data_IF_583248539386
#
_entry.id   IF_583248539386
#
_cell.length_a   1.000
_cell.length_b   1.000
_cell.length_c   1.000
_cell.angle_alpha   90.00
_cell.angle_beta   90.00
_cell.angle_gamma   90.00
#
_symmetry.space_group_name_H-M   'P 1'
#
loop_
_entity.id
_entity.type
_entity.pdbx_description
1 polymer ?
#
# COMPACT_ATOMS: atom_id res chain seq x y z
N UNK A 1 -7.26 -59.74 -67.62
CA UNK A 1 -7.66 -58.38 -67.54
C UNK A 1 -8.32 -57.91 -66.27
N UNK A 2 -7.36 -57.67 -65.34
CA UNK A 2 -7.79 -57.77 -64.09
C UNK A 2 -7.73 -56.59 -63.88
N UNK A 3 -8.18 -55.41 -62.81
CA UNK A 3 -8.38 -53.92 -62.41
C UNK A 3 -7.42 -54.20 -61.09
N UNK A 4 -6.57 -53.80 -60.56
CA UNK A 4 -5.42 -53.59 -59.63
C UNK A 4 -6.66 -52.55 -58.27
N UNK A 5 -6.05 -52.55 -57.21
CA UNK A 5 -6.19 -52.19 -56.12
C UNK A 5 -6.40 -50.64 -56.34
N UNK A 6 -7.49 -49.81 -55.92
CA UNK A 6 -7.22 -48.83 -55.58
C UNK A 6 -6.31 -47.98 -54.26
N UNK A 7 -5.61 -47.48 -54.25
CA UNK A 7 -4.88 -46.38 -53.46
C UNK A 7 -5.52 -46.05 -52.84
N UNK A 8 -5.51 -46.35 -51.52
CA UNK A 8 -6.51 -45.19 -50.77
C UNK A 8 -5.89 -44.35 -50.32
N UNK A 9 -5.50 -42.67 -49.76
CA UNK A 9 -4.95 -41.99 -49.64
C UNK A 9 -5.33 -41.64 -48.25
N UNK A 10 -4.61 -42.03 -47.55
CA UNK A 10 -4.43 -41.81 -46.02
C UNK A 10 -4.46 -40.46 -45.64
N UNK A 11 -5.27 -39.20 -45.86
CA UNK A 11 -5.24 -38.39 -44.96
C UNK A 11 -4.67 -38.17 -43.14
N UNK A 12 -3.40 -37.47 -43.19
CA UNK A 12 -3.13 -37.42 -41.81
C UNK A 12 -4.07 -36.36 -40.85
N UNK A 13 -4.66 -36.80 -40.59
CA UNK A 13 -5.87 -35.62 -39.70
C UNK A 13 -5.39 -35.94 -38.34
N UNK A 14 -4.46 -35.47 -38.04
CA UNK A 14 -3.70 -35.76 -36.93
C UNK A 14 -3.04 -34.50 -35.95
N UNK A 15 -2.72 -32.94 -36.42
CA UNK A 15 -2.16 -31.98 -36.28
C UNK A 15 -2.63 -30.97 -35.78
N UNK A 16 -4.27 -30.85 -35.87
CA UNK A 16 -4.72 -29.72 -35.42
C UNK A 16 -4.78 -29.69 -34.42
N UNK A 17 -5.23 -30.72 -33.48
CA UNK A 17 -5.76 -30.84 -32.29
C UNK A 17 -5.16 -30.17 -30.91
N UNK A 18 -3.71 -30.03 -30.72
CA UNK A 18 -2.57 -29.83 -29.32
C UNK A 18 -2.54 -28.11 -30.49
N UNK A 19 -2.58 -27.95 -30.80
CA UNK A 19 -2.18 -25.92 -30.81
C UNK A 19 -3.79 -25.58 -30.07
N UNK A 20 -5.09 -25.81 -30.06
CA UNK A 20 -5.91 -25.36 -29.54
C UNK A 20 -5.90 -25.37 -27.88
N UNK A 21 -5.43 -26.61 -27.10
CA UNK A 21 -4.95 -26.60 -26.11
C UNK A 21 -4.10 -25.25 -25.18
N UNK A 22 -2.78 -25.50 -26.17
CA UNK A 22 -1.29 -24.61 -25.88
C UNK A 22 -1.79 -22.90 -26.18
N UNK A 23 -2.61 -22.54 -26.72
CA UNK A 23 -3.11 -21.36 -26.82
C UNK A 23 -4.10 -21.13 -25.59
N UNK A 24 -4.60 -21.96 -25.18
CA UNK A 24 -5.79 -21.45 -23.69
C UNK A 24 -5.44 -22.00 -22.87
N UNK A 25 -4.01 -22.69 -22.55
CA UNK A 25 -3.15 -22.46 -21.50
C UNK A 25 -2.05 -21.08 -21.42
N UNK A 26 -1.85 -20.75 -22.61
CA UNK A 26 -0.83 -19.33 -22.73
C UNK A 26 -1.99 -18.08 -22.24
N UNK A 27 -3.20 -18.57 -22.70
CA UNK A 27 -4.01 -17.38 -22.60
C UNK A 27 -4.77 -16.96 -20.68
N UNK A 28 -4.93 -18.51 -20.33
CA UNK A 28 -5.08 -18.55 -18.70
C UNK A 28 -3.72 -18.19 -17.75
N UNK A 29 -2.82 -18.28 -18.35
CA UNK A 29 -1.43 -17.87 -17.70
C UNK A 29 -1.24 -16.36 -17.65
N UNK A 30 -1.20 -15.95 -18.86
CA UNK A 30 -1.26 -14.59 -19.02
C UNK A 30 -2.39 -13.60 -18.24
N UNK A 31 -3.81 -14.15 -18.13
CA UNK A 31 -4.29 -13.60 -17.29
C UNK A 31 -4.45 -14.05 -15.94
N UNK A 32 -3.93 -14.87 -15.53
CA UNK A 32 -3.14 -15.20 -14.09
C UNK A 32 -2.43 -14.40 -13.60
N UNK A 33 -1.02 -13.84 -14.75
CA UNK A 33 -0.25 -12.99 -14.22
C UNK A 33 -1.21 -10.90 -14.71
N UNK A 34 -2.11 -11.16 -15.32
CA UNK A 34 -2.87 -9.96 -15.19
C UNK A 34 -3.41 -9.69 -13.99
N UNK A 35 -4.05 -10.42 -13.17
CA UNK A 35 -4.42 -10.49 -12.37
C UNK A 35 -3.71 -10.24 -11.07
N UNK A 36 -2.50 -11.13 -11.35
CA UNK A 36 -1.22 -10.60 -10.19
C UNK A 36 -1.14 -9.20 -10.03
N UNK A 37 -1.10 -8.87 -11.11
CA UNK A 37 0.10 -7.16 -11.33
C UNK A 37 -1.37 -6.18 -10.69
N UNK A 38 -2.72 -6.39 -11.01
CA UNK A 38 -3.77 -5.89 -10.87
C UNK A 38 -4.02 -5.66 -9.50
N UNK A 39 -3.97 -6.72 -8.43
CA UNK A 39 -3.93 -6.84 -7.00
C UNK A 39 -3.21 -6.39 -6.48
N UNK A 40 -1.96 -6.79 -6.75
CA UNK A 40 -0.41 -5.92 -6.85
C UNK A 40 -0.27 -4.41 -6.65
N UNK A 41 -1.15 -3.75 -7.84
CA UNK A 41 -0.87 -2.46 -8.18
C UNK A 41 -2.30 -2.01 -7.11
N UNK A 42 -3.29 -2.53 -6.56
CA UNK A 42 -4.13 -2.22 -5.38
C UNK A 42 -3.62 -2.01 -4.49
N UNK A 43 -2.83 -2.57 -4.02
CA UNK A 43 -2.28 -3.22 -2.59
C UNK A 43 -1.02 -1.65 -2.83
N UNK A 44 -0.20 -1.64 -3.76
CA UNK A 44 0.98 -0.40 -3.65
C UNK A 44 0.33 0.85 -3.60
N UNK A 45 -1.10 1.16 -4.00
CA UNK A 45 -1.90 2.55 -4.18
C UNK A 45 -2.25 2.31 -2.28
N UNK A 46 -2.65 1.77 -2.29
CA UNK A 46 -3.12 1.62 -0.45
C UNK A 46 -2.23 1.93 0.29
N UNK A 47 -1.07 1.35 0.01
CA UNK A 47 -0.25 1.74 1.12
C UNK A 47 -0.05 3.27 0.79
N UNK A 48 0.63 3.69 -0.17
CA UNK A 48 1.15 4.93 -0.68
C UNK A 48 0.18 6.22 -0.25
N UNK A 49 -1.19 5.79 -0.22
CA UNK A 49 -2.30 6.29 0.35
C UNK A 49 -2.38 6.71 1.68
N UNK A 50 -2.31 5.51 2.55
CA UNK A 50 -2.15 5.39 4.06
C UNK A 50 -1.08 6.36 4.37
N UNK A 51 -0.03 6.08 3.77
CA UNK A 51 1.34 6.94 4.80
C UNK A 51 1.24 8.31 3.81
N UNK A 52 0.57 8.90 2.40
CA UNK A 52 0.16 9.96 2.38
C UNK A 52 -0.40 10.90 3.58
N UNK A 53 -1.73 9.96 3.82
CA UNK A 53 -2.62 10.81 5.01
C UNK A 53 -1.89 10.81 6.29
N UNK A 54 -1.51 9.42 6.19
CA UNK A 54 -0.84 9.61 8.13
C UNK A 54 0.48 10.53 7.89
N UNK A 55 1.15 10.93 7.20
CA UNK A 55 2.38 12.19 7.10
C UNK A 55 1.58 13.17 7.25
N UNK A 56 0.51 13.70 6.57
CA UNK A 56 -0.76 14.75 6.61
C UNK A 56 -1.36 15.21 7.92
N UNK A 57 -1.66 14.02 8.87
CA UNK A 57 -1.78 13.93 10.43
C UNK A 57 -0.97 14.39 10.91
N UNK A 58 0.29 13.50 10.69
CA UNK A 58 1.65 13.84 11.59
C UNK A 58 2.01 15.25 11.46
N UNK A 59 2.27 16.21 10.01
CA UNK A 59 1.83 17.55 10.20
C UNK A 59 1.06 18.33 10.84
N UNK A 60 -0.10 17.93 10.64
CA UNK A 60 -1.29 18.54 11.38
C UNK A 60 -1.30 18.20 12.76
N UNK A 61 -0.69 17.44 13.67
CA UNK A 61 -0.73 17.10 14.74
C UNK A 61 0.49 18.50 15.21
N UNK A 62 1.58 18.50 14.75
CA UNK A 62 3.07 19.05 14.81
C UNK A 62 2.29 20.56 14.78
N UNK A 63 1.70 21.02 13.94
CA UNK A 63 1.49 22.42 13.77
C UNK A 63 0.11 22.52 15.00
N UNK A 64 -0.41 21.84 15.47
CA UNK A 64 -1.52 21.47 16.79
C UNK A 64 -0.71 22.12 17.85
N UNK A 65 0.00 21.40 18.09
CA UNK A 65 1.32 21.29 19.10
C UNK A 65 1.94 22.73 19.32
N UNK A 66 2.74 23.28 18.47
CA UNK A 66 3.32 24.28 17.97
C UNK A 66 2.54 25.56 17.86
N UNK A 67 1.06 25.71 17.75
CA UNK A 67 0.20 26.55 18.13
C UNK A 67 0.08 26.42 19.28
N UNK A 68 0.02 25.70 20.40
CA UNK A 68 -0.45 25.20 21.91
C UNK A 68 1.05 26.29 22.75
N UNK A 69 1.93 25.77 21.82
CA UNK A 69 3.09 26.38 22.33
C UNK A 69 3.17 28.14 22.05
N UNK A 70 3.02 28.13 20.91
CA UNK A 70 2.65 30.09 20.51
C UNK A 70 1.58 30.71 21.57
N UNK A 71 1.03 30.11 22.07
CA UNK A 71 -0.46 30.59 23.13
C UNK A 71 0.13 30.69 24.14
N UNK A 72 1.41 30.27 24.57
CA UNK A 72 1.97 30.64 25.63
C UNK A 72 1.48 29.16 26.81
N UNK A 73 1.49 27.80 25.87
CA UNK A 73 1.42 26.63 26.78
C UNK A 73 3.08 26.34 27.38
N UNK A 74 2.58 24.38 28.00
CA UNK A 74 3.57 24.24 28.28
C UNK A 74 3.73 22.88 27.41
N UNK A 75 4.61 22.24 27.42
CA UNK A 75 5.49 20.92 26.66
C UNK A 75 4.17 19.99 27.15
N UNK A 76 3.17 19.76 27.96
CA UNK A 76 1.96 18.77 28.10
C UNK A 76 0.81 18.75 27.63
N UNK A 77 0.59 20.60 27.36
CA UNK A 77 -0.38 20.89 26.58
C UNK A 77 -0.43 20.73 24.90
N UNK A 78 0.65 21.26 24.40
CA UNK A 78 1.74 20.95 23.76
C UNK A 78 1.05 19.41 22.82
N UNK A 79 1.49 18.62 24.04
CA UNK A 79 1.64 16.89 23.58
C UNK A 79 -0.38 16.49 23.71
N UNK A 80 -1.15 17.47 23.94
CA UNK A 80 -2.70 17.18 24.45
C UNK A 80 -3.23 17.56 23.09
N UNK A 81 -2.54 18.64 22.51
CA UNK A 81 -3.22 19.80 21.40
C UNK A 81 -2.94 18.12 20.16
N UNK A 82 -1.75 18.11 19.86
CA UNK A 82 -1.37 16.90 19.30
C UNK A 82 -1.95 15.47 19.51
N UNK A 83 -1.99 14.93 20.50
CA UNK A 83 -3.44 14.06 20.84
C UNK A 83 -4.57 13.95 20.65
N UNK A 84 -5.16 15.21 20.72
CA UNK A 84 -6.55 15.45 20.17
C UNK A 84 -6.75 15.74 18.96
N UNK A 85 -5.87 16.25 17.90
CA UNK A 85 -5.83 16.21 16.47
C UNK A 85 -5.48 14.61 15.86
N UNK A 86 -4.61 13.98 17.15
CA UNK A 86 -4.72 12.43 16.38
C UNK A 86 -5.93 11.95 16.60
N UNK A 87 -7.09 12.20 17.82
CA UNK A 87 -7.77 11.54 18.24
C UNK A 87 -8.60 11.57 17.43
N UNK A 88 -9.57 13.12 16.47
CA UNK A 88 -10.43 13.56 16.05
C UNK A 88 -9.94 13.02 14.30
N UNK A 89 -9.10 12.61 14.29
CA UNK A 89 -8.55 11.99 12.83
C UNK A 89 -8.86 10.57 12.84
N UNK A 90 -10.12 10.21 12.21
CA UNK A 90 -10.38 8.73 12.61
C UNK A 90 -9.73 7.52 11.58
N UNK A 91 -8.59 7.55 11.86
CA UNK A 91 -7.38 6.82 11.18
C UNK A 91 -6.98 5.66 11.67
N UNK A 92 -5.97 5.02 11.40
CA UNK A 92 -5.81 3.46 12.36
C UNK A 92 -4.02 4.10 12.07
N UNK A 93 -3.80 4.83 13.17
CA UNK A 93 -2.69 5.52 13.54
C UNK A 93 -2.11 4.73 14.84
N UNK A 94 -1.50 5.05 15.56
CA UNK A 94 -0.60 4.76 16.75
C UNK A 94 0.47 5.81 16.90
N UNK A 95 0.63 7.16 17.98
CA UNK A 95 1.45 7.81 17.96
C UNK A 95 2.68 7.07 18.66
N UNK A 96 3.67 6.94 17.89
CA UNK A 96 5.06 6.62 18.81
C UNK A 96 5.58 7.47 19.35
N UNK A 97 6.07 8.78 18.85
CA UNK A 97 6.36 9.75 20.11
C UNK A 97 6.12 10.93 19.47
N UNK A 98 6.10 11.91 20.59
CA UNK A 98 6.12 13.47 20.40
C UNK A 98 7.49 13.92 21.00
N UNK A 99 8.24 14.82 20.17
CA UNK A 99 9.41 15.64 21.06
C UNK A 99 9.10 17.12 20.85
N UNK A 100 9.05 17.82 21.83
CA UNK A 100 9.09 19.09 21.70
C UNK A 100 9.92 19.82 21.98
N UNK A 101 10.46 20.04 20.77
CA UNK A 101 12.47 21.24 20.85
C UNK A 101 11.77 22.14 20.85
N UNK A 102 12.76 23.20 21.38
CA UNK A 102 12.48 25.11 21.60
C UNK A 102 12.00 25.68 20.09
N UNK A 103 12.66 25.27 19.00
CA UNK A 103 11.84 25.69 17.89
C UNK A 103 11.71 24.73 16.91
N UNK A 104 11.28 23.68 17.37
CA UNK A 104 10.42 22.70 16.31
C UNK A 104 9.74 21.82 17.10
N UNK A 105 8.50 21.05 16.76
CA UNK A 105 7.88 20.29 17.66
C UNK A 105 7.56 19.03 16.11
N UNK A 106 7.87 17.83 16.78
CA UNK A 106 7.89 16.72 16.08
C UNK A 106 7.01 15.77 16.14
N UNK A 107 5.87 15.33 15.13
CA UNK A 107 4.94 14.50 16.10
C UNK A 107 5.55 12.80 14.93
N UNK A 108 6.07 11.92 15.53
CA UNK A 108 6.03 10.65 15.17
C UNK A 108 4.99 9.78 14.89
N UNK A 109 4.34 9.16 14.04
CA UNK A 109 3.10 8.33 13.45
C UNK A 109 3.36 7.04 13.51
N UNK A 110 2.98 5.83 13.83
CA UNK A 110 2.98 4.74 13.22
C UNK A 110 1.70 4.07 12.88
N UNK A 111 1.71 4.02 11.51
CA UNK A 111 0.30 3.49 10.58
C UNK A 111 0.50 2.06 9.87
N UNK A 112 -0.52 1.31 9.95
CA UNK A 112 -0.62 -0.07 9.26
C UNK A 112 -1.50 0.54 8.14
N UNK A 113 -1.01 -0.46 7.31
CA UNK A 113 -1.66 -0.16 5.92
C UNK A 113 -2.65 -1.53 5.62
N UNK A 114 -4.40 -0.96 5.30
CA UNK A 114 -4.69 -2.62 5.35
C UNK A 114 -4.53 -3.11 3.27
N UNK A 115 -3.84 -4.09 3.15
CA UNK A 115 -3.32 -4.85 2.31
C UNK A 115 -4.29 -6.07 2.02
N UNK A 116 -4.10 -6.34 1.24
CA UNK A 116 -5.28 -7.68 0.46
C UNK A 116 -4.48 -9.03 0.51
N UNK A 117 -2.80 -8.69 -0.31
CA UNK A 117 -2.28 -9.65 -0.06
C UNK A 117 -0.84 -9.94 0.33
N UNK A 118 -0.27 -9.24 1.25
CA UNK A 118 0.78 -8.44 1.82
C UNK A 118 0.47 -9.07 3.63
N UNK A 119 -0.57 -8.98 4.10
CA UNK A 119 -1.15 -9.25 5.10
C UNK A 119 -1.44 -10.95 5.07
N UNK A 120 -1.29 -11.84 3.97
CA UNK A 120 -1.21 -13.21 3.91
C UNK A 120 -0.24 -13.87 3.93
N UNK A 121 1.09 -12.57 3.89
CA UNK A 121 2.65 -13.51 3.75
C UNK A 121 3.37 -13.21 5.02
N UNK A 122 3.49 -13.80 5.71
CA UNK A 122 3.98 -13.77 6.97
C UNK A 122 5.52 -12.80 7.05
N UNK A 123 6.26 -12.86 5.99
CA UNK A 123 7.25 -12.31 5.34
C UNK A 123 7.39 -10.97 4.60
N UNK A 124 6.31 -10.28 4.76
CA UNK A 124 5.87 -8.70 4.12
C UNK A 124 5.32 -7.87 5.50
N UNK A 125 5.13 -8.75 6.56
CA UNK A 125 4.40 -7.94 7.76
C UNK A 125 5.37 -6.74 8.08
N UNK A 126 6.19 -6.26 7.76
CA UNK A 126 7.06 -5.20 7.96
C UNK A 126 6.98 -3.77 7.04
N UNK A 127 6.25 -4.83 6.12
CA UNK A 127 5.66 -3.33 4.63
C UNK A 127 4.48 -2.77 5.30
N UNK A 128 3.98 -3.48 5.58
CA UNK A 128 2.47 -2.66 6.62
C UNK A 128 2.70 -1.89 7.49
N UNK A 129 3.79 -1.75 8.00
CA UNK A 129 3.95 -0.77 9.41
C UNK A 129 4.85 0.15 9.05
N UNK A 130 4.29 1.54 8.19
CA UNK A 130 5.16 2.49 8.18
C UNK A 130 5.23 3.45 9.33
N UNK A 131 6.66 4.02 9.19
CA UNK A 131 6.64 5.11 10.28
C UNK A 131 6.76 6.78 9.55
N UNK A 132 5.80 7.46 9.58
CA UNK A 132 5.86 8.63 9.15
C UNK A 132 6.17 9.89 10.48
N UNK A 133 6.80 11.11 10.11
CA UNK A 133 6.88 12.13 10.95
C UNK A 133 6.70 13.63 10.95
N UNK A 134 6.12 14.28 10.90
CA UNK A 134 5.50 15.76 11.01
C UNK A 134 6.29 16.66 11.66
N UNK A 135 7.02 17.73 11.14
CA UNK A 135 7.41 18.43 12.23
C UNK A 135 6.79 19.91 12.00
N UNK A 136 7.08 20.87 13.03
CA UNK A 136 6.14 22.12 12.59
C UNK A 136 7.31 23.12 13.19
N UNK A 137 7.95 24.35 13.20
CA UNK A 137 8.68 25.18 13.70
C UNK A 137 7.78 25.71 14.65
N UNK A 138 8.03 26.41 15.72
CA UNK A 138 7.57 27.62 16.80
C UNK A 138 8.41 28.98 16.50
N UNK A 139 8.12 29.41 15.79
CA UNK A 139 8.38 31.04 15.91
C UNK A 139 8.86 31.40 17.14
N UNK A 140 9.79 32.14 17.04
CA UNK A 140 9.79 32.77 18.69
C UNK A 140 10.16 34.36 17.86
N UNK A 141 8.94 35.20 18.52
CA UNK A 141 8.93 36.56 18.47
C UNK A 141 10.04 37.13 19.26
#
# INVERSE_FOLDING_TARGET
>A
MTPGPARGDAYPDGRFRDERGLVGKILLVWLLVAAVIVVGAIDASSILLTRSRAADLAKDASISAAEALRQGGDEEQAKLAALDTIADADEPVRLKRIDVGRREVTVVLVVRADTLVVERIPFLDELERMTVSGSSSVPRD
#
